data_IF_237628419373
#
_entry.id   IF_237628419373
#
_cell.length_a   1.000
_cell.length_b   1.000
_cell.length_c   1.000
_cell.angle_alpha   90.00
_cell.angle_beta   90.00
_cell.angle_gamma   90.00
#
_symmetry.space_group_name_H-M   'P 1'
#
loop_
_entity.id
_entity.type
_entity.pdbx_description
1 polymer ?
#
# COMPACT_ATOMS: atom_id res chain seq x y z
N UNK A 1 -13.41 -89.69 -13.61
CA UNK A 1 -13.64 -88.37 -13.44
C UNK A 1 -14.18 -86.98 -14.09
N UNK A 2 -14.54 -86.54 -13.29
CA UNK A 2 -15.93 -85.71 -14.31
C UNK A 2 -14.96 -84.16 -13.67
N UNK A 3 -13.99 -83.48 -14.34
CA UNK A 3 -13.61 -82.20 -14.35
C UNK A 3 -14.68 -80.84 -14.18
N UNK A 4 -14.74 -80.48 -13.12
CA UNK A 4 -16.06 -78.95 -13.40
C UNK A 4 -14.97 -77.98 -13.32
N UNK A 5 -15.36 -77.38 -14.39
CA UNK A 5 -14.68 -75.96 -15.07
C UNK A 5 -15.65 -74.66 -14.37
N UNK A 6 -15.02 -74.09 -13.67
CA UNK A 6 -15.66 -72.79 -12.91
C UNK A 6 -15.90 -71.68 -14.02
N UNK A 7 -16.58 -71.31 -14.62
CA UNK A 7 -16.63 -69.82 -15.77
C UNK A 7 -17.37 -68.69 -14.38
N UNK A 8 -16.19 -67.91 -13.89
CA UNK A 8 -16.40 -67.21 -13.34
C UNK A 8 -16.88 -65.91 -14.39
N UNK A 9 -18.07 -65.61 -14.31
CA UNK A 9 -18.49 -64.33 -15.68
C UNK A 9 -18.16 -62.89 -14.55
N UNK A 10 -17.20 -62.41 -14.88
CA UNK A 10 -16.69 -60.63 -14.07
C UNK A 10 -17.71 -59.93 -14.96
N UNK A 11 -18.87 -59.66 -14.24
CA UNK A 11 -19.77 -58.18 -13.94
C UNK A 11 -18.84 -57.57 -14.33
N UNK A 12 -18.41 -56.12 -15.45
CA UNK A 12 -18.43 -55.22 -15.57
C UNK A 12 -19.28 -54.58 -14.85
N UNK A 13 -19.45 -53.74 -13.95
CA UNK A 13 -20.29 -52.60 -13.94
C UNK A 13 -19.64 -51.67 -14.23
N UNK A 14 -20.33 -50.94 -15.29
CA UNK A 14 -19.75 -50.00 -15.50
C UNK A 14 -20.96 -48.46 -15.10
N UNK A 15 -20.11 -47.94 -14.10
CA UNK A 15 -21.05 -46.70 -13.51
C UNK A 15 -20.94 -45.55 -14.58
N UNK A 16 -21.95 -44.90 -14.70
CA UNK A 16 -21.75 -44.05 -15.77
C UNK A 16 -21.42 -43.03 -14.96
N UNK A 17 -20.13 -42.60 -14.97
CA UNK A 17 -19.52 -41.17 -15.20
C UNK A 17 -20.33 -39.72 -15.63
N UNK A 18 -21.31 -38.83 -14.59
CA UNK A 18 -21.74 -38.39 -15.23
C UNK A 18 -20.94 -36.55 -15.16
N UNK A 19 -19.86 -36.79 -15.73
CA UNK A 19 -19.57 -35.57 -15.57
C UNK A 19 -20.09 -34.27 -15.79
N UNK A 20 -20.31 -33.53 -14.34
CA UNK A 20 -21.26 -32.40 -14.71
C UNK A 20 -20.26 -31.50 -14.91
N UNK A 21 -20.19 -30.56 -16.02
CA UNK A 21 -19.37 -29.61 -16.77
C UNK A 21 -19.81 -28.63 -15.96
N UNK A 22 -19.21 -28.04 -14.83
CA UNK A 22 -19.07 -26.90 -13.89
C UNK A 22 -18.43 -25.81 -14.92
N UNK A 23 -19.16 -24.44 -14.92
CA UNK A 23 -18.84 -23.36 -15.80
C UNK A 23 -17.99 -22.70 -14.26
N UNK A 24 -16.69 -22.89 -14.52
CA UNK A 24 -16.07 -21.88 -13.25
C UNK A 24 -16.37 -20.82 -12.99
N UNK A 25 -16.43 -20.12 -14.56
CA UNK A 25 -16.54 -18.38 -14.43
C UNK A 25 -16.67 -18.45 -16.35
N UNK A 26 -16.85 -17.21 -16.24
CA UNK A 26 -17.19 -16.59 -17.77
C UNK A 26 -16.25 -15.44 -17.87
N UNK A 27 -15.53 -15.24 -19.47
CA UNK A 27 -15.33 -14.29 -19.63
C UNK A 27 -16.07 -13.09 -20.00
N UNK A 28 -15.95 -12.10 -19.48
CA UNK A 28 -17.18 -11.10 -19.89
C UNK A 28 -16.35 -9.89 -20.91
N UNK A 29 -15.39 -9.29 -20.82
CA UNK A 29 -14.64 -8.72 -21.78
C UNK A 29 -12.99 -9.24 -21.86
N UNK A 30 -12.73 -9.33 -23.33
CA UNK A 30 -11.17 -9.15 -23.69
C UNK A 30 -10.61 -7.75 -23.37
N UNK A 31 -9.21 -7.77 -22.66
CA UNK A 31 -9.10 -6.69 -22.93
C UNK A 31 -6.90 -6.69 -23.42
N UNK A 32 -6.68 -6.66 -24.69
CA UNK A 32 -5.21 -6.83 -25.39
C UNK A 32 -4.84 -8.19 -25.04
N UNK A 33 -4.37 -8.57 -24.40
CA UNK A 33 -3.85 -10.10 -24.03
C UNK A 33 -4.32 -10.55 -22.68
N UNK A 34 -5.40 -10.52 -21.96
CA UNK A 34 -6.18 -10.47 -21.34
C UNK A 34 -7.65 -10.69 -21.31
N UNK A 35 -7.98 -10.48 -19.92
CA UNK A 35 -9.66 -10.87 -19.79
C UNK A 35 -10.24 -10.41 -18.56
N UNK A 36 -11.29 -9.68 -18.38
CA UNK A 36 -11.83 -9.46 -17.38
C UNK A 36 -12.87 -10.80 -17.26
N UNK A 37 -13.46 -11.54 -16.23
CA UNK A 37 -14.29 -12.13 -15.55
C UNK A 37 -15.35 -11.81 -15.39
N UNK A 38 -16.55 -12.40 -15.37
CA UNK A 38 -17.85 -12.24 -14.94
C UNK A 38 -17.60 -12.36 -13.39
N UNK A 39 -16.86 -12.92 -12.68
CA UNK A 39 -17.17 -12.86 -10.85
C UNK A 39 -16.14 -11.69 -10.86
N UNK A 40 -15.29 -10.75 -11.27
CA UNK A 40 -14.72 -9.86 -11.25
C UNK A 40 -15.79 -8.91 -11.16
N UNK A 41 -16.55 -8.77 -11.96
CA UNK A 41 -17.37 -7.80 -12.10
C UNK A 41 -18.65 -7.69 -10.84
N UNK A 42 -19.31 -8.77 -10.77
CA UNK A 42 -19.99 -9.47 -10.03
C UNK A 42 -19.58 -8.72 -8.59
N UNK A 43 -18.22 -9.50 -8.46
CA UNK A 43 -17.73 -9.04 -6.65
C UNK A 43 -17.65 -7.57 -6.61
N UNK A 44 -16.94 -6.89 -7.37
CA UNK A 44 -17.08 -5.12 -7.75
C UNK A 44 -18.16 -4.82 -7.10
N UNK A 45 -19.39 -4.97 -8.00
CA UNK A 45 -20.60 -4.46 -7.90
C UNK A 45 -20.89 -4.52 -6.42
N UNK A 46 -20.78 -5.92 -6.01
CA UNK A 46 -20.93 -6.33 -4.32
C UNK A 46 -20.67 -5.79 -3.38
N UNK A 47 -18.98 -5.16 -3.59
CA UNK A 47 -18.39 -4.47 -2.57
C UNK A 47 -18.68 -2.91 -2.70
N UNK A 48 -19.18 -2.38 -3.80
CA UNK A 48 -20.07 -1.09 -3.85
C UNK A 48 -21.20 -1.06 -3.32
N UNK A 49 -21.89 -1.77 -3.07
CA UNK A 49 -23.23 -2.24 -2.32
C UNK A 49 -23.18 -1.95 -1.42
N UNK A 50 -22.10 -2.89 -0.62
CA UNK A 50 -22.12 -2.79 0.68
C UNK A 50 -21.49 -1.74 1.19
N UNK A 51 -20.60 -0.54 0.97
CA UNK A 51 -19.80 -0.03 1.33
C UNK A 51 -20.86 1.30 1.58
N UNK A 52 -21.74 1.03 0.00
CA UNK A 52 -23.02 2.45 0.16
C UNK A 52 -24.24 2.23 1.02
N UNK A 53 -24.27 0.63 1.44
CA UNK A 53 -25.01 0.65 2.52
C UNK A 53 -24.68 0.87 3.79
N UNK A 54 -23.22 0.45 4.10
CA UNK A 54 -22.53 0.83 5.48
C UNK A 54 -22.41 2.32 5.80
N UNK A 55 -22.43 3.12 4.47
CA UNK A 55 -22.94 4.26 5.00
C UNK A 55 -23.75 5.03 5.19
N UNK A 56 -24.80 4.33 4.84
CA UNK A 56 -26.64 4.66 4.76
C UNK A 56 -26.53 5.51 3.53
N UNK A 57 -25.85 5.44 2.30
CA UNK A 57 -25.95 6.23 1.09
C UNK A 57 -26.82 5.46 -0.36
N UNK A 58 -27.56 6.40 -1.27
CA UNK A 58 -28.68 6.05 -2.19
C UNK A 58 -27.49 5.46 -3.09
N UNK A 59 -27.74 4.27 -3.49
CA UNK A 59 -27.13 3.57 -4.79
C UNK A 59 -27.15 4.39 -5.76
N UNK A 60 -26.79 4.11 -6.78
CA UNK A 60 -26.45 5.30 -8.32
C UNK A 60 -27.09 4.38 -8.82
N UNK A 61 -27.40 4.79 -10.21
CA UNK A 61 -28.11 3.74 -11.52
C UNK A 61 -27.35 2.63 -11.80
N UNK A 62 -28.17 1.26 -11.30
CA UNK A 62 -27.35 0.24 -11.69
C UNK A 62 -26.30 -0.10 -13.06
N UNK A 63 -26.73 0.38 -14.06
CA UNK A 63 -26.22 0.63 -15.41
C UNK A 63 -25.07 1.67 -15.65
N UNK A 64 -25.27 2.76 -14.64
CA UNK A 64 -23.65 3.78 -14.32
C UNK A 64 -22.89 2.97 -13.43
N UNK A 65 -23.76 2.10 -12.49
CA UNK A 65 -22.23 1.68 -12.11
C UNK A 65 -21.78 0.33 -12.63
N UNK A 66 -22.47 -0.17 -13.42
CA UNK A 66 -22.19 -1.43 -14.03
C UNK A 66 -20.88 -0.72 -15.26
N UNK A 67 -20.85 0.14 -15.85
CA UNK A 67 -19.97 0.51 -16.94
C UNK A 67 -18.70 0.88 -16.09
N UNK A 68 -19.04 2.23 -14.97
CA UNK A 68 -17.95 2.50 -14.25
C UNK A 68 -17.08 1.23 -14.10
N UNK A 69 -17.68 0.12 -13.28
CA UNK A 69 -16.68 -1.12 -12.94
C UNK A 69 -16.13 -1.88 -13.82
N UNK A 70 -17.22 -2.12 -15.17
CA UNK A 70 -16.42 -2.47 -16.28
C UNK A 70 -15.32 -1.81 -17.21
N UNK A 71 -15.12 -0.04 -16.78
CA UNK A 71 -14.26 0.52 -17.37
C UNK A 71 -13.18 0.72 -16.30
N UNK A 72 -13.23 0.47 -15.01
CA UNK A 72 -12.07 0.42 -13.83
C UNK A 72 -11.24 -1.02 -14.29
N UNK A 73 -12.06 -1.88 -14.42
CA UNK A 73 -11.25 -3.13 -14.68
C UNK A 73 -10.90 -3.59 -15.86
N UNK A 74 -11.30 -2.99 -16.96
CA UNK A 74 -10.01 -2.44 -17.80
C UNK A 74 -9.02 -2.37 -17.93
N UNK A 75 -8.80 -0.75 -17.18
CA UNK A 75 -7.83 0.25 -16.98
C UNK A 75 -7.06 -0.66 -15.64
N UNK A 76 -7.66 -1.53 -15.01
CA UNK A 76 -6.47 -2.66 -14.43
C UNK A 76 -6.14 -3.78 -15.05
N UNK A 77 -6.35 -4.36 -16.05
CA UNK A 77 -5.99 -5.30 -16.74
C UNK A 77 -4.99 -4.91 -17.41
N UNK A 78 -5.28 -3.82 -18.46
CA UNK A 78 -4.29 -2.92 -19.09
C UNK A 78 -2.76 -2.16 -18.28
N UNK A 79 -3.31 -2.27 -16.86
CA UNK A 79 -1.93 -1.32 -15.67
C UNK A 79 -1.14 -2.85 -15.77
N UNK A 80 -1.99 -4.02 -15.26
CA UNK A 80 -0.99 -5.19 -15.14
C UNK A 80 -0.09 -5.84 -16.12
N UNK A 81 -0.80 -5.74 -17.52
CA UNK A 81 -0.05 -6.09 -18.81
C UNK A 81 0.90 -4.91 -18.80
N UNK A 82 0.94 -3.72 -18.54
CA UNK A 82 1.85 -2.33 -18.49
C UNK A 82 3.32 -3.30 -17.43
N UNK A 83 2.45 -4.03 -16.69
CA UNK A 83 3.88 -4.00 -15.36
C UNK A 83 4.27 -5.04 -15.97
N UNK A 84 3.64 -6.34 -16.38
CA UNK A 84 4.21 -7.57 -17.16
C UNK A 84 5.13 -6.89 -18.34
N UNK A 85 4.77 -6.23 -19.06
CA UNK A 85 6.01 -5.81 -20.37
C UNK A 85 7.00 -5.14 -19.66
N UNK A 86 7.13 -4.36 -18.73
CA UNK A 86 8.00 -3.47 -17.76
C UNK A 86 8.85 -4.21 -16.86
N UNK A 87 8.21 -5.42 -16.77
CA UNK A 87 9.27 -6.06 -15.85
C UNK A 87 9.15 -6.13 -14.42
N UNK A 88 8.14 -5.46 -14.23
CA UNK A 88 7.41 -4.62 -12.79
C UNK A 88 6.84 -6.11 -11.76
N UNK A 89 7.46 -6.25 -10.76
CA UNK A 89 7.01 -7.25 -9.75
C UNK A 89 7.20 -6.47 -8.31
N UNK A 90 6.50 -7.43 -7.67
CA UNK A 90 6.29 -7.78 -5.99
C UNK A 90 6.65 -8.49 -5.51
N UNK A 91 7.64 -8.58 -4.61
CA UNK A 91 8.67 -9.87 -4.13
C UNK A 91 7.54 -10.18 -2.68
N UNK A 92 7.75 -11.29 -2.20
CA UNK A 92 6.77 -11.61 -0.64
C UNK A 92 7.80 -11.17 0.01
N UNK A 93 8.74 -10.68 0.19
CA UNK A 93 9.21 -10.14 1.03
C UNK A 93 8.59 -8.32 1.33
N UNK A 94 8.40 -7.81 0.27
CA UNK A 94 7.59 -6.73 0.51
C UNK A 94 6.05 -6.65 0.58
N UNK A 95 5.76 -7.67 -0.40
CA UNK A 95 4.31 -8.11 0.13
C UNK A 95 4.21 -8.21 1.79
N UNK A 96 4.97 -9.20 2.71
CA UNK A 96 5.01 -9.43 4.12
C UNK A 96 4.83 -8.26 4.60
N UNK A 97 6.02 -6.97 4.47
CA UNK A 97 6.27 -5.94 5.09
C UNK A 97 4.32 -5.06 4.95
N UNK A 98 3.86 -4.98 3.62
CA UNK A 98 2.71 -4.16 3.29
C UNK A 98 1.41 -4.86 4.33
N UNK A 99 1.56 -6.71 4.75
CA UNK A 99 0.83 -6.59 5.45
C UNK A 99 0.94 -6.40 6.69
N UNK A 100 2.26 -6.64 7.42
CA UNK A 100 2.35 -6.24 9.02
C UNK A 100 2.34 -4.73 9.10
N UNK A 101 2.45 -3.86 8.11
CA UNK A 101 1.87 -2.21 8.18
C UNK A 101 0.29 -2.54 8.74
N UNK A 102 -0.27 -3.15 7.32
CA UNK A 102 -1.60 -3.24 7.61
C UNK A 102 -2.21 -3.51 8.94
N UNK A 103 -1.62 -4.88 9.48
CA UNK A 103 -2.12 -5.18 10.67
C UNK A 103 -1.51 -4.08 11.66
N UNK A 104 -0.29 -3.55 11.65
CA UNK A 104 0.15 -2.53 12.73
C UNK A 104 -1.34 -1.23 12.50
N UNK A 105 -1.41 -0.79 11.77
CA UNK A 105 -2.45 0.12 11.24
C UNK A 105 -3.73 -0.41 12.25
N UNK A 106 -4.34 -1.37 12.09
CA UNK A 106 -5.60 -2.01 12.61
C UNK A 106 -5.32 -2.26 14.50
N UNK A 107 -4.37 -1.76 15.01
CA UNK A 107 -3.35 -2.12 16.21
C UNK A 107 -3.13 -4.00 16.38
N UNK A 108 -3.14 -4.46 15.65
CA UNK A 108 -3.08 -6.30 15.79
C UNK A 108 -1.66 -6.55 15.51
N UNK A 109 -1.48 -7.60 16.12
CA UNK A 109 -0.47 -8.35 14.94
C UNK A 109 -0.67 -8.69 14.04
N UNK A 110 0.56 -9.61 13.22
CA UNK A 110 -0.13 -10.01 11.61
C UNK A 110 -1.19 -11.13 11.58
N UNK A 111 -0.48 -11.92 12.65
CA UNK A 111 -1.46 -13.23 13.27
C UNK A 111 -2.85 -13.20 13.33
N UNK A 112 -2.85 -12.23 14.76
CA UNK A 112 -4.46 -11.72 15.02
C UNK A 112 -5.02 -10.89 13.66
N UNK A 113 -4.65 -10.29 13.17
CA UNK A 113 -5.46 -10.19 11.35
C UNK A 113 -5.72 -10.80 10.60
N UNK A 114 -4.83 -12.17 10.65
CA UNK A 114 -5.46 -12.94 9.75
C UNK A 114 -6.33 -13.60 10.48
N UNK A 115 -6.75 -14.07 11.67
CA UNK A 115 -7.50 -14.92 11.88
C UNK A 115 -8.75 -14.20 12.30
N UNK A 116 -8.68 -12.84 12.98
CA UNK A 116 -9.84 -11.63 12.64
C UNK A 116 -10.81 -11.73 10.96
N UNK A 117 -9.78 -11.73 9.91
CA UNK A 117 -9.75 -11.83 8.95
C UNK A 117 -10.77 -13.14 8.32
N UNK A 118 -10.38 -14.28 8.37
CA UNK A 118 -10.73 -15.43 8.35
C UNK A 118 -12.08 -15.84 9.10
N UNK A 119 -12.02 -15.30 10.38
CA UNK A 119 -13.61 -15.36 11.10
C UNK A 119 -14.76 -15.01 10.60
N UNK A 120 -14.74 -13.72 10.10
CA UNK A 120 -15.39 -12.85 8.99
C UNK A 120 -15.63 -13.76 7.38
N UNK A 121 -14.80 -14.42 7.47
CA UNK A 121 -15.05 -15.95 5.86
C UNK A 121 -14.30 -15.05 5.03
N UNK A 122 -13.65 -14.06 5.13
CA UNK A 122 -12.73 -13.76 4.06
C UNK A 122 -11.45 -14.59 3.74
N UNK A 123 -10.76 -14.89 2.64
CA UNK A 123 -9.46 -15.19 2.40
C UNK A 123 -8.31 -14.60 2.52
N UNK A 124 -7.30 -15.12 3.58
CA UNK A 124 -5.74 -14.35 3.14
C UNK A 124 -5.12 -14.46 2.02
N UNK A 125 -5.53 -15.41 1.55
CA UNK A 125 -4.60 -15.24 -0.01
C UNK A 125 -5.31 -14.64 -0.78
N UNK A 126 -6.74 -14.67 -0.47
CA UNK A 126 -7.28 -13.91 -1.96
C UNK A 126 -6.97 -12.58 -2.03
N UNK A 127 -7.10 -11.72 -0.39
CA UNK A 127 -6.51 -10.37 -0.08
C UNK A 127 -5.25 -10.20 -0.29
N UNK A 128 -4.03 -11.03 -0.19
CA UNK A 128 -2.89 -11.28 -0.36
C UNK A 128 -2.85 -10.94 -2.51
N UNK A 129 -3.23 -11.78 -2.64
CA UNK A 129 -3.10 -11.37 -3.97
C UNK A 129 -3.97 -9.88 -4.59
N UNK A 130 -4.62 -9.78 -4.35
CA UNK A 130 -5.73 -8.20 -4.42
C UNK A 130 -4.31 -7.38 -4.27
N UNK A 131 -4.12 -7.32 -2.89
CA UNK A 131 -2.87 -6.42 -2.39
C UNK A 131 -1.50 -6.08 -3.16
N UNK A 132 -1.18 -7.79 -3.80
CA UNK A 132 -0.12 -7.61 -4.15
C UNK A 132 -0.47 -6.89 -6.01
N UNK A 133 -1.54 -7.32 -6.39
CA UNK A 133 -2.26 -6.54 -7.67
C UNK A 133 -2.20 -4.88 -7.41
N UNK A 134 -2.33 -4.24 -6.36
CA UNK A 134 -2.79 -2.82 -6.02
C UNK A 134 -1.26 -2.35 -6.03
N UNK A 135 0.22 -2.97 -5.64
CA UNK A 135 1.06 -2.42 -5.16
C UNK A 135 2.19 -2.60 -6.68
N UNK A 136 1.67 -3.59 -7.68
CA UNK A 136 1.99 -3.74 -9.22
C UNK A 136 1.86 -2.22 -9.82
N UNK A 137 0.19 -2.20 -9.53
CA UNK A 137 -0.45 -0.80 -10.20
C UNK A 137 0.04 0.04 -9.90
N UNK A 138 0.55 0.15 -8.39
CA UNK A 138 0.72 1.92 -7.98
C UNK A 138 2.22 2.05 -8.69
N UNK A 139 2.98 0.85 -8.43
CA UNK A 139 4.63 0.82 -9.23
C UNK A 139 4.45 1.12 -10.79
N UNK A 140 3.52 0.79 -11.30
CA UNK A 140 3.67 1.62 -12.65
C UNK A 140 2.57 3.15 -12.88
N UNK A 141 2.13 3.02 -12.33
CA UNK A 141 1.69 4.63 -12.08
C UNK A 141 2.74 5.43 -11.65
N UNK A 142 3.42 5.10 -11.06
CA UNK A 142 4.34 6.09 -10.24
C UNK A 142 5.55 6.19 -11.18
N UNK A 143 5.57 4.79 -11.86
CA UNK A 143 7.62 4.50 -12.71
C UNK A 143 7.14 5.73 -13.88
N UNK A 144 5.35 5.70 -14.50
CA UNK A 144 4.94 6.47 -15.55
C UNK A 144 4.56 8.32 -15.46
N UNK A 145 4.05 8.70 -14.40
CA UNK A 145 3.61 9.89 -13.57
C UNK A 145 5.68 10.17 -13.28
N UNK A 146 6.10 9.81 -12.52
CA UNK A 146 7.38 10.29 -12.23
C UNK A 146 8.37 10.57 -13.39
N UNK A 147 8.19 9.86 -15.00
CA UNK A 147 9.09 10.37 -15.99
C UNK A 147 8.41 11.08 -16.78
N UNK A 148 7.29 12.09 -16.37
CA UNK A 148 6.38 12.66 -17.02
C UNK A 148 6.35 13.80 -16.08
N UNK A 149 6.41 14.05 -14.99
CA UNK A 149 6.24 15.25 -14.23
C UNK A 149 7.71 15.80 -14.05
N UNK A 150 8.21 17.19 -14.98
CA UNK A 150 9.48 17.45 -15.21
C UNK A 150 8.82 18.97 -14.08
N UNK A 151 9.16 19.30 -12.92
CA UNK A 151 8.88 20.51 -11.78
C UNK A 151 10.31 21.60 -12.17
N UNK A 152 10.06 22.32 -12.93
CA UNK A 152 10.63 23.71 -13.18
C UNK A 152 10.75 24.62 -12.34
N UNK A 153 12.12 25.30 -12.02
CA UNK A 153 12.29 26.00 -10.67
C UNK A 153 11.55 27.17 -10.84
N UNK A 154 10.98 27.46 -12.04
CA UNK A 154 9.97 28.66 -12.18
C UNK A 154 8.59 28.28 -11.21
N UNK A 155 8.03 26.82 -11.85
CA UNK A 155 7.17 26.50 -11.12
C UNK A 155 7.49 25.93 -9.61
N UNK A 156 8.68 25.79 -8.88
CA UNK A 156 8.88 25.66 -7.52
C UNK A 156 8.89 27.14 -6.93
N UNK A 157 9.29 28.14 -7.43
CA UNK A 157 9.47 29.26 -6.95
C UNK A 157 7.73 29.63 -6.61
N UNK A 158 7.09 29.82 -7.77
CA UNK A 158 5.57 30.01 -8.03
C UNK A 158 4.78 29.55 -6.46
N UNK A 159 5.04 28.36 -6.22
CA UNK A 159 4.68 27.52 -5.37
C UNK A 159 4.88 28.46 -4.28
N UNK A 160 6.44 28.56 -3.65
CA UNK A 160 7.04 28.83 -2.68
C UNK A 160 6.52 30.39 -2.47
N UNK A 161 6.06 31.25 -3.47
CA UNK A 161 5.42 32.83 -3.36
C UNK A 161 4.20 32.56 -3.10
N UNK A 162 3.37 31.80 -3.24
CA UNK A 162 1.85 31.37 -2.61
C UNK A 162 1.53 31.71 -1.26
N UNK A 163 1.26 32.72 -0.81
CA UNK A 163 1.01 32.71 0.99
C UNK A 163 0.11 31.72 1.77
N UNK A 164 -0.55 30.72 0.97
CA UNK A 164 -0.58 28.96 1.37
C UNK A 164 0.32 28.56 1.49
N UNK A 165 1.77 28.44 0.78
CA UNK A 165 2.26 27.14 0.92
C UNK A 165 3.62 27.14 2.00
N UNK A 166 3.94 28.87 2.48
CA UNK A 166 4.69 29.14 3.13
C UNK A 166 4.12 28.76 4.94
N UNK A 167 3.11 28.99 4.55
CA UNK A 167 2.10 28.53 6.08
C UNK A 167 2.10 26.82 6.28
N UNK A 168 2.41 26.17 5.23
CA UNK A 168 2.26 24.72 5.39
C UNK A 168 3.52 24.28 5.63
N UNK A 169 4.46 24.84 5.12
CA UNK A 169 6.06 24.38 5.35
C UNK A 169 5.92 25.27 6.81
N UNK A 170 5.97 24.76 7.74
CA UNK A 170 6.50 24.95 9.29
C UNK A 170 8.25 25.24 9.40
N UNK A 171 8.81 26.43 9.32
CA UNK A 171 10.28 26.46 9.60
C UNK A 171 10.59 25.26 10.68
N UNK A 172 11.51 24.35 9.83
CA UNK A 172 12.47 23.52 10.67
C UNK A 172 13.72 24.85 11.66
N UNK A 173 12.93 24.93 12.71
CA UNK A 173 14.34 25.27 13.68
C UNK A 173 15.31 24.99 14.35
N UNK A 174 16.43 24.59 13.78
CA UNK A 174 17.54 24.07 14.18
C UNK A 174 18.16 25.06 15.87
N UNK A 175 17.95 24.63 17.04
CA UNK A 175 18.34 25.07 18.09
C UNK A 175 19.04 24.58 18.64
N UNK A 176 19.86 25.84 19.55
CA UNK A 176 20.98 25.26 20.52
C UNK A 176 20.72 26.13 21.31
N UNK A 177 21.53 25.37 22.69
CA UNK A 177 21.59 25.98 24.07
C UNK A 177 22.79 26.03 25.08
N UNK A 178 23.18 26.84 25.55
CA UNK A 178 24.21 26.72 26.31
C UNK A 178 23.28 27.19 27.81
N UNK A 179 23.75 26.23 28.67
CA UNK A 179 23.33 26.32 30.07
C UNK A 179 24.68 26.45 30.87
N UNK A 180 24.18 27.55 31.54
CA UNK A 180 25.42 28.36 32.66
C UNK A 180 24.31 28.39 33.74
N UNK A 181 25.39 28.68 35.02
CA UNK A 181 24.74 28.22 36.22
C UNK A 181 24.20 29.84 36.72
N UNK A 182 24.83 30.70 36.46
CA UNK A 182 24.81 32.44 36.26
C UNK A 182 24.35 33.02 35.54
N UNK A 183 23.95 34.40 35.90
CA UNK A 183 23.90 35.28 35.00
C UNK A 183 25.38 36.12 34.19
N UNK A 184 26.54 36.06 35.38
CA UNK A 184 27.42 36.66 35.23
C UNK A 184 28.22 35.79 33.88
N UNK A 185 28.26 34.43 33.98
CA UNK A 185 28.72 33.36 33.06
C UNK A 185 27.98 33.59 31.60
N UNK A 186 26.70 33.67 32.08
CA UNK A 186 25.68 33.52 30.75
C UNK A 186 26.46 35.20 29.58
N UNK A 187 26.22 36.17 30.37
CA UNK A 187 26.89 37.63 29.92
C UNK A 187 27.87 36.74 29.19
N UNK A 188 28.91 36.93 29.97
CA UNK A 188 30.12 36.38 29.56
C UNK A 188 30.67 35.37 28.08
N UNK A 189 29.51 34.42 28.36
CA UNK A 189 29.66 33.74 27.02
C UNK A 189 28.51 34.40 25.52
N UNK A 190 27.79 34.77 25.98
CA UNK A 190 27.20 36.21 24.73
C UNK A 190 28.28 37.02 24.55
N UNK A 191 29.10 37.29 25.22
CA UNK A 191 30.18 38.76 24.65
C UNK A 191 30.53 37.80 23.95
N UNK A 192 31.33 36.79 24.35
CA UNK A 192 32.49 35.46 23.90
C UNK A 192 31.49 35.25 21.97
N UNK A 193 30.68 35.07 22.29
CA UNK A 193 30.05 34.47 20.83
C UNK A 193 29.57 35.93 19.95
N UNK A 194 29.05 36.98 20.54
CA UNK A 194 30.17 38.54 20.05
C UNK A 194 30.77 39.01 19.16
N UNK A 195 31.82 38.57 20.04
CA UNK A 195 32.96 38.41 19.99
C UNK A 195 33.78 37.68 18.38
N UNK A 196 32.57 36.65 17.81
CA UNK A 196 32.81 35.56 16.55
C UNK A 196 33.54 34.14 17.56
N UNK A 197 33.19 33.85 18.63
CA UNK A 197 33.56 32.62 19.12
C UNK A 197 32.88 31.66 18.94
N UNK A 198 33.32 30.34 18.44
CA UNK A 198 32.24 29.53 17.85
C UNK A 198 31.11 29.12 19.03
N UNK A 199 30.49 28.92 18.29
CA UNK A 199 29.12 28.39 19.84
C UNK A 199 29.28 27.01 19.99
N UNK A 200 29.60 26.15 19.04
CA UNK A 200 30.02 24.76 19.32
C UNK A 200 30.98 24.73 20.58
N UNK A 201 32.23 25.18 20.56
CA UNK A 201 33.22 25.34 21.50
C UNK A 201 32.93 25.59 22.53
N UNK A 202 32.27 26.94 22.62
CA UNK A 202 31.72 27.49 23.75
C UNK A 202 30.72 26.74 24.37
N UNK A 203 29.91 26.40 23.72
CA UNK A 203 28.82 25.13 24.71
C UNK A 203 29.10 23.79 25.28
N UNK A 204 30.63 23.01 24.55
CA UNK A 204 31.09 21.85 24.89
C UNK A 204 32.36 22.47 26.09
N UNK A 205 32.65 23.31 26.38
CA UNK A 205 33.42 23.97 27.04
C UNK A 205 32.96 24.41 28.26
N UNK A 206 31.76 25.28 28.48
CA UNK A 206 31.06 26.12 29.41
C UNK A 206 29.57 25.75 29.82
N UNK A 207 29.23 24.47 28.91
CA UNK A 207 27.60 24.56 29.01
C UNK A 207 27.53 23.25 30.17
N UNK A 208 26.89 23.31 31.01
CA UNK A 208 26.21 22.04 32.00
C UNK A 208 24.89 21.18 31.51
N UNK A 209 24.55 21.80 30.49
CA UNK A 209 23.82 20.92 29.83
C UNK A 209 23.81 19.45 29.23
N UNK A 210 22.83 18.44 29.70
CA UNK A 210 23.30 17.04 28.70
C UNK A 210 24.01 16.99 27.51
N UNK A 211 23.40 18.02 26.77
CA UNK A 211 23.62 18.08 25.24
C UNK A 211 24.67 19.23 24.59
N UNK A 212 25.97 19.64 26.10
CA UNK A 212 27.11 20.33 25.71
C UNK A 212 28.13 19.95 24.98
N UNK A 213 28.16 18.46 25.28
CA UNK A 213 29.42 17.54 24.36
C UNK A 213 28.65 17.30 23.04
N UNK A 214 27.76 17.46 22.15
CA UNK A 214 27.20 17.63 20.84
C UNK A 214 26.89 19.24 20.59
N UNK A 215 27.69 20.04 21.09
CA UNK A 215 27.98 21.49 20.97
C UNK A 215 26.35 22.32 21.09
N UNK A 216 25.21 21.99 22.32
CA UNK A 216 24.31 22.57 22.62
C UNK A 216 23.22 21.98 22.08
N UNK A 217 23.24 21.08 20.94
CA UNK A 217 22.48 21.14 19.60
C UNK A 217 20.30 20.12 20.43
N UNK A 218 19.73 20.71 20.11
CA UNK A 218 19.07 20.16 21.05
C UNK A 218 17.29 19.24 19.96
#
# INVERSE_FOLDING_TARGET
MKKYIHLTLAILVTFPLNAKVEILDRVAIIVGDGVVLESQINSMLKSIEQRFAEQGAALPPAESMLEQVRERLIIEELQLQMAIRGGVRVGDGELNQAFEEIAKNNEMTLEAFIESLESEGASYEELRDQVRKEMIIQRVQRGKVGRQVDITEQELDGFLATEGSVKELSPELFVRQILVEDKIQAEKVLSDIESGEDFQVLAKERSTSANAASGGEM
#
